data_IF_434474061456
#
_entry.id   IF_434474061456
#
_cell.length_a   1.000
_cell.length_b   1.000
_cell.length_c   1.000
_cell.angle_alpha   90.00
_cell.angle_beta   90.00
_cell.angle_gamma   90.00
#
_symmetry.space_group_name_H-M   'P 1'
#
loop_
_entity.id
_entity.type
_entity.pdbx_description
1 polymer ?
#
# COMPACT_ATOMS: atom_id res chain seq x y z
N UNK A 1 7.40 -8.07 6.66
CA UNK A 1 7.84 -6.75 5.88
C UNK A 1 8.26 -6.81 4.91
N UNK A 2 8.01 -6.08 3.63
CA UNK A 2 7.64 -6.18 2.21
C UNK A 2 8.89 -5.04 2.02
N UNK A 3 9.05 -4.32 2.10
CA UNK A 3 10.02 -3.22 1.89
C UNK A 3 9.98 -2.15 2.80
N UNK A 4 10.65 -1.20 2.04
CA UNK A 4 10.73 0.15 2.60
C UNK A 4 10.50 1.01 1.35
N UNK A 5 9.51 1.60 0.74
CA UNK A 5 8.63 2.84 -0.37
C UNK A 5 9.95 3.46 -0.70
N UNK A 6 9.58 3.64 -1.91
CA UNK A 6 10.24 4.83 -2.93
C UNK A 6 9.41 5.23 -3.76
N UNK A 7 9.96 6.62 -3.95
CA UNK A 7 9.44 7.13 -5.46
C UNK A 7 9.11 6.18 -6.80
N UNK A 8 7.98 6.08 -7.51
CA UNK A 8 7.36 5.36 -8.36
C UNK A 8 8.37 3.56 -8.42
N UNK A 9 8.21 3.31 -7.00
CA UNK A 9 7.88 2.05 -6.78
C UNK A 9 6.56 1.31 -6.22
N UNK A 10 6.28 0.11 -6.73
CA UNK A 10 5.29 -0.20 -6.08
C UNK A 10 5.74 -2.06 -5.36
N UNK A 11 4.92 -2.61 -4.49
CA UNK A 11 5.30 -3.98 -4.03
C UNK A 11 4.01 -5.12 -4.51
N UNK A 12 4.83 -6.41 -4.95
CA UNK A 12 4.14 -7.52 -4.94
C UNK A 12 4.15 -8.53 -3.90
N UNK A 13 2.64 -9.14 -3.68
CA UNK A 13 2.93 -9.88 -2.66
C UNK A 13 1.65 -11.04 -2.55
N UNK A 14 1.62 -12.32 -2.96
CA UNK A 14 0.74 -12.94 -2.68
C UNK A 14 0.54 -13.53 -1.62
N UNK A 15 -0.53 -13.56 -0.75
CA UNK A 15 -1.43 -13.98 0.18
C UNK A 15 -2.26 -15.05 0.41
N UNK A 16 -2.60 -15.76 0.73
CA UNK A 16 -3.60 -16.72 1.41
C UNK A 16 -4.87 -16.04 1.29
N UNK A 17 -6.17 -16.33 0.67
CA UNK A 17 -7.53 -15.86 1.49
C UNK A 17 -7.59 -15.99 2.19
N UNK A 18 -8.19 -14.60 2.90
CA UNK A 18 -8.83 -14.35 4.34
C UNK A 18 -8.42 -12.52 4.31
N UNK A 19 -8.58 -12.87 6.11
CA UNK A 19 -8.20 -11.64 6.37
C UNK A 19 -6.78 -11.01 6.48
N UNK A 20 -6.06 -10.06 5.99
CA UNK A 20 -4.76 -9.38 5.96
C UNK A 20 -5.01 -8.12 6.60
N UNK A 21 -3.99 -7.65 6.90
CA UNK A 21 -3.30 -6.48 7.50
C UNK A 21 -2.07 -6.00 7.01
N UNK A 22 -2.43 -4.50 6.05
CA UNK A 22 -1.39 -3.84 5.90
C UNK A 22 -1.00 -2.80 6.50
N UNK A 23 0.37 -2.58 6.73
CA UNK A 23 0.82 -1.46 7.11
C UNK A 23 1.85 -0.32 6.82
N UNK A 24 1.87 0.95 7.12
CA UNK A 24 3.13 1.32 7.18
C UNK A 24 3.47 2.38 7.93
N UNK A 25 4.87 2.39 7.76
CA UNK A 25 5.70 2.98 9.04
C UNK A 25 5.39 4.46 8.89
N UNK A 26 4.95 5.29 10.40
CA UNK A 26 4.65 6.79 9.89
C UNK A 26 4.90 7.36 11.58
N UNK A 27 5.47 8.08 11.65
CA UNK A 27 5.39 8.92 13.14
C UNK A 27 3.97 9.65 13.89
N UNK A 28 3.10 9.32 13.10
CA UNK A 28 1.62 9.41 13.66
C UNK A 28 0.48 8.35 13.28
N UNK A 29 0.18 7.68 14.39
CA UNK A 29 -0.99 6.75 14.88
C UNK A 29 -0.69 5.66 14.15
N UNK A 30 -2.27 4.61 14.95
CA UNK A 30 -1.73 3.49 13.46
C UNK A 30 -2.27 3.57 12.09
N UNK A 31 -1.74 3.01 11.55
CA UNK A 31 -1.49 3.35 9.61
C UNK A 31 -2.02 1.49 8.79
N UNK A 32 -2.93 0.83 10.49
CA UNK A 32 -2.97 -0.09 9.92
C UNK A 32 -4.41 -0.68 9.13
N UNK A 33 -4.41 -1.13 7.86
CA UNK A 33 -5.83 -1.28 6.83
C UNK A 33 -6.03 -2.84 7.26
N UNK A 34 -6.72 -3.21 7.59
CA UNK A 34 -7.61 -4.32 7.71
C UNK A 34 -8.13 -4.60 5.77
N UNK A 35 -8.11 -5.60 5.64
CA UNK A 35 -8.71 -6.22 4.39
C UNK A 35 -8.83 -7.59 4.13
N UNK A 36 -9.88 -7.81 3.31
CA UNK A 36 -10.25 -9.15 3.58
C UNK A 36 -9.87 -9.57 2.04
N UNK A 37 -9.23 -10.67 1.50
CA UNK A 37 -8.94 -10.94 -0.02
C UNK A 37 -9.22 -12.26 -0.26
N UNK A 38 -9.76 -12.46 -1.33
CA UNK A 38 -10.06 -13.84 -2.08
C UNK A 38 -8.55 -14.33 -3.21
N UNK A 39 -9.14 -15.41 -3.36
CA UNK A 39 -8.09 -15.66 -4.29
C UNK A 39 -8.73 -15.67 -5.64
N UNK A 40 -7.26 -15.58 -6.39
CA UNK A 40 -7.37 -15.11 -7.77
C UNK A 40 -7.79 -13.71 -8.25
N UNK A 41 -7.88 -12.95 -7.27
CA UNK A 41 -7.93 -11.73 -7.22
C UNK A 41 -6.77 -10.83 -6.91
N UNK A 42 -6.14 -9.81 -7.35
CA UNK A 42 -5.26 -8.71 -7.25
C UNK A 42 -6.46 -7.50 -6.38
N UNK A 43 -5.45 -6.86 -5.45
CA UNK A 43 -5.72 -5.72 -4.40
C UNK A 43 -5.14 -4.68 -4.70
N UNK A 44 -5.32 -3.54 -4.48
CA UNK A 44 -4.40 -2.42 -5.09
C UNK A 44 -4.25 -1.02 -3.86
N UNK A 45 -3.11 -0.96 -2.89
CA UNK A 45 -3.11 0.21 -2.26
C UNK A 45 -2.04 1.01 -2.62
N UNK A 46 -2.24 2.16 -2.13
CA UNK A 46 -1.53 3.22 -2.67
C UNK A 46 -1.20 4.12 -0.85
N UNK A 47 0.33 4.36 -0.83
CA UNK A 47 0.81 4.63 0.45
C UNK A 47 1.00 6.33 -0.44
N UNK A 48 0.41 7.55 0.63
CA UNK A 48 0.34 8.70 0.52
C UNK A 48 0.81 9.25 1.87
N UNK A 49 1.23 10.91 1.28
CA UNK A 49 2.19 11.34 2.70
C UNK A 49 1.03 12.38 3.26
N UNK A 50 1.33 12.35 4.71
CA UNK A 50 -0.13 13.15 5.26
C UNK A 50 1.07 14.08 5.57
N UNK A 51 0.60 15.11 5.27
CA UNK A 51 1.49 16.65 6.20
C UNK A 51 0.88 16.96 6.87
N UNK A 52 1.70 17.00 7.80
CA UNK A 52 1.44 17.71 9.64
C UNK A 52 2.09 19.04 9.42
N UNK A 53 1.44 19.36 10.59
CA UNK A 53 2.24 20.93 11.02
C UNK A 53 3.55 21.26 11.03
N UNK A 54 4.65 19.88 11.49
CA UNK A 54 5.58 19.90 12.11
C UNK A 54 6.52 18.79 11.55
N UNK A 55 5.98 17.98 11.33
CA UNK A 55 6.88 16.28 10.51
C UNK A 55 5.72 15.89 9.55
N UNK A 56 6.23 14.82 8.70
CA UNK A 56 5.32 14.23 7.63
C UNK A 56 5.31 12.69 8.02
N UNK A 57 4.21 12.39 7.97
CA UNK A 57 3.68 10.93 8.53
C UNK A 57 2.99 10.27 6.88
N UNK A 58 2.36 8.92 6.84
CA UNK A 58 2.26 8.41 6.01
C UNK A 58 0.96 7.11 6.28
N UNK A 59 0.21 6.82 5.09
CA UNK A 59 -0.66 6.46 5.40
C UNK A 59 -1.12 5.38 4.24
N UNK A 60 -2.19 4.71 3.97
CA UNK A 60 -2.55 3.43 3.28
C UNK A 60 -4.18 4.05 2.50
N UNK A 61 -4.32 4.02 1.59
CA UNK A 61 -5.80 3.66 1.28
C UNK A 61 -5.82 2.79 -0.21
N UNK A 62 -6.83 2.05 -0.03
CA UNK A 62 -7.20 0.97 -0.68
C UNK A 62 -7.89 1.86 -2.16
N UNK A 63 -7.31 1.36 -3.70
CA UNK A 63 -7.68 2.06 -4.75
C UNK A 63 -8.79 0.75 -5.79
N UNK A 64 -9.49 1.23 -6.09
CA UNK A 64 -9.70 1.08 -7.47
C UNK A 64 -9.03 0.23 -8.69
N UNK A 65 -9.22 -1.25 -9.44
CA UNK A 65 -8.54 -1.84 -9.91
C UNK A 65 -7.74 -1.08 -10.87
N UNK A 66 -8.88 -0.14 -11.75
CA UNK A 66 -8.77 0.56 -12.67
C UNK A 66 -7.50 1.34 -12.73
N UNK A 67 -7.70 1.96 -11.32
CA UNK A 67 -6.61 3.23 -10.83
C UNK A 67 -5.20 2.37 -10.52
N UNK A 68 -5.45 1.40 -9.40
CA UNK A 68 -4.23 0.32 -8.86
C UNK A 68 -3.24 0.12 -10.29
N UNK A 69 -3.93 -0.41 -11.36
CA UNK A 69 -3.49 -1.53 -12.43
C UNK A 69 -2.58 -0.10 -13.02
N UNK A 70 -3.13 1.06 -13.13
CA UNK A 70 -2.15 2.33 -14.27
C UNK A 70 -1.36 2.39 -13.75
N UNK A 71 -1.28 2.89 -12.26
CA UNK A 71 -0.67 3.31 -11.01
C UNK A 71 1.19 2.61 -10.99
N UNK A 72 0.62 0.83 -10.88
CA UNK A 72 1.53 0.04 -11.34
C UNK A 72 2.34 0.06 -12.86
N UNK A 73 1.56 0.39 -13.60
CA UNK A 73 2.67 0.26 -15.12
C UNK A 73 3.03 1.76 -15.02
N UNK A 74 3.50 2.68 -14.33
CA UNK A 74 4.10 4.07 -14.14
C UNK A 74 5.25 3.84 -13.07
N UNK A 75 5.06 2.45 -12.33
CA UNK A 75 6.19 1.65 -11.38
C UNK A 75 6.88 0.88 -11.73
N UNK A 76 8.01 0.64 -11.05
CA UNK A 76 9.24 -0.41 -10.96
C UNK A 76 8.48 -1.08 -9.88
N UNK A 77 8.83 -2.29 -9.81
CA UNK A 77 8.64 -3.23 -9.12
C UNK A 77 10.00 -2.94 -8.23
N UNK A 78 9.70 -3.22 -6.42
CA UNK A 78 10.77 -3.04 -5.40
C UNK A 78 11.59 -4.71 -5.92
N UNK A 79 12.71 -4.16 -5.46
CA UNK A 79 13.90 -4.48 -5.62
C UNK A 79 14.15 -5.50 -4.30
#
# INVERSE_FOLDING_TARGET
MIGESANKVFFYKEVEPGEQTLSTESEFSENDLKVSTEGGKNYFFEQYIKMGVFVGGAGLKAVSDAEGMKNVQECKLAK
#
